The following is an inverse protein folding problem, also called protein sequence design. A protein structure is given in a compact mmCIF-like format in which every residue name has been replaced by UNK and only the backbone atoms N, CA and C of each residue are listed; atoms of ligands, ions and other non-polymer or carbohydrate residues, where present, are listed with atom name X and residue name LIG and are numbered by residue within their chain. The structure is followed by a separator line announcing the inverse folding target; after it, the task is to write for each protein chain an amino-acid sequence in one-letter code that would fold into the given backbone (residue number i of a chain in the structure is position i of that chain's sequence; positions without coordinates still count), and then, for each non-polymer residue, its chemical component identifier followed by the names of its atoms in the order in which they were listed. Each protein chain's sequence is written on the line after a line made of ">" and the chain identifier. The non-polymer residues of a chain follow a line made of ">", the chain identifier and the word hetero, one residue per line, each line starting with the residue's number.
data_IF_627596057401
#
_entry.id   IF_627596057401
#
_cell.length_a   1.000
_cell.length_b   1.000
_cell.length_c   1.000
_cell.angle_alpha   90.00
_cell.angle_beta   90.00
_cell.angle_gamma   90.00
#
_symmetry.space_group_name_H-M   'P 1'
#
loop_
_entity.id
_entity.type
_entity.pdbx_description
1 polymer ?
#
# COMPACT_ATOMS: atom_id res chain seq x y z
N UNK A 1 -6.79 20.03 10.61
CA UNK A 1 -5.87 21.21 10.92
C UNK A 1 -4.95 20.93 10.14
N UNK A 2 -3.98 22.15 10.49
CA UNK A 2 -2.80 22.08 10.39
C UNK A 2 -1.76 20.64 10.54
N UNK A 3 -1.76 20.25 11.77
CA UNK A 3 -1.86 19.44 12.65
C UNK A 3 -2.21 17.67 11.78
N UNK A 4 -3.15 17.48 10.91
CA UNK A 4 -3.75 16.53 10.74
C UNK A 4 -2.52 15.68 10.37
N UNK A 5 -2.82 14.19 10.46
CA UNK A 5 -2.30 13.36 9.79
C UNK A 5 -2.90 12.27 9.07
N UNK A 6 -2.74 12.05 8.48
CA UNK A 6 -3.66 10.47 7.76
C UNK A 6 -2.67 9.12 8.33
N UNK A 7 -3.91 8.76 9.38
CA UNK A 7 -3.29 7.49 9.64
C UNK A 7 -3.41 6.56 8.94
N UNK A 8 -2.58 4.75 8.98
CA UNK A 8 -2.71 3.92 8.37
C UNK A 8 -2.17 3.24 9.85
N UNK A 9 -3.70 1.99 9.88
CA UNK A 9 -3.09 1.31 10.91
C UNK A 9 -3.42 -0.57 10.79
N UNK A 10 -2.90 -0.94 11.96
CA UNK A 10 -2.75 -2.46 11.67
C UNK A 10 -3.65 -3.03 12.82
N UNK A 11 -4.46 -3.29 12.11
CA UNK A 11 -5.92 -4.21 13.25
C UNK A 11 -6.37 -5.74 13.02
N UNK A 12 -6.19 -6.02 13.70
CA UNK A 12 -6.04 -7.59 13.86
C UNK A 12 -7.48 -8.06 14.30
N UNK A 13 -8.00 -9.34 14.20
CA UNK A 13 -9.23 -10.14 14.60
C UNK A 13 -9.01 -11.30 15.24
N UNK A 14 -10.16 -12.02 16.40
CA UNK A 14 -9.54 -13.12 16.87
C UNK A 14 -8.48 -13.07 17.76
N UNK A 15 -7.52 -14.58 18.03
CA UNK A 15 -6.77 -14.60 19.08
C UNK A 15 -5.52 -15.00 18.62
N UNK A 16 -4.44 -14.77 19.48
CA UNK A 16 -3.08 -14.92 19.55
C UNK A 16 -2.79 -16.13 20.52
N UNK A 17 -2.17 -16.97 19.50
CA UNK A 17 -2.08 -18.25 20.61
C UNK A 17 0.00 -18.79 20.29
N UNK A 18 0.79 -18.84 21.19
CA UNK A 18 2.41 -19.06 20.61
C UNK A 18 2.35 -18.64 19.42
N UNK A 19 2.71 -17.32 19.23
CA UNK A 19 3.32 -16.39 17.88
C UNK A 19 2.13 -17.15 16.91
N UNK A 20 1.02 -17.61 17.05
CA UNK A 20 0.33 -17.45 15.78
C UNK A 20 -0.92 -16.82 15.60
N UNK A 21 -1.47 -15.63 15.01
CA UNK A 21 -3.09 -15.06 14.97
C UNK A 21 -3.64 -16.23 14.51
N UNK A 22 -4.46 -16.60 15.12
CA UNK A 22 -5.89 -17.30 14.74
C UNK A 22 -7.02 -16.10 14.01
N UNK A 23 -6.78 -15.59 13.14
CA UNK A 23 -7.66 -14.55 12.66
C UNK A 23 -6.81 -13.59 11.21
N UNK A 24 -7.37 -12.21 11.01
CA UNK A 24 -7.07 -11.79 10.27
C UNK A 24 -6.71 -10.49 10.41
N UNK A 25 -5.48 -10.32 9.63
CA UNK A 25 -4.57 -9.02 9.51
C UNK A 25 -5.55 -7.97 8.89
N UNK A 26 -5.18 -6.72 9.15
CA UNK A 26 -6.32 -5.63 8.20
C UNK A 26 -5.06 -4.41 8.56
N UNK A 27 -4.81 -3.88 7.10
CA UNK A 27 -4.08 -3.09 7.07
C UNK A 27 -4.99 -1.91 6.34
N UNK A 28 -5.58 -0.93 7.47
CA UNK A 28 -6.67 0.15 7.12
C UNK A 28 -6.21 1.84 6.59
N UNK A 29 -6.54 1.76 5.53
CA UNK A 29 -5.80 2.78 4.85
C UNK A 29 -6.81 4.17 5.15
N UNK A 30 -6.33 5.23 5.61
CA UNK A 30 -7.19 6.11 5.16
C UNK A 30 -7.03 7.31 4.13
N UNK A 31 -6.15 6.87 3.10
CA UNK A 31 -5.84 7.87 2.00
C UNK A 31 -4.48 8.69 2.10
N UNK A 32 -3.79 7.70 3.30
CA UNK A 32 -2.14 8.66 3.03
C UNK A 32 -1.34 8.71 1.77
N UNK A 33 -1.32 9.87 1.42
CA UNK A 33 -0.40 9.73 0.00
C UNK A 33 1.24 9.23 0.01
N UNK A 34 1.67 9.55 1.40
CA UNK A 34 2.87 9.42 1.74
C UNK A 34 3.76 8.06 2.00
N UNK A 35 2.62 7.10 2.40
CA UNK A 35 3.00 6.08 2.75
C UNK A 35 3.89 5.16 1.48
N UNK A 36 5.12 4.85 1.74
CA UNK A 36 6.11 4.43 0.75
C UNK A 36 6.64 5.25 -0.64
N UNK A 37 6.41 6.65 -0.53
CA UNK A 37 6.70 7.73 -1.25
C UNK A 37 7.82 7.76 -1.61
N UNK A 38 8.20 7.65 -2.81
CA UNK A 38 9.79 7.85 -3.28
C UNK A 38 10.02 9.83 -3.02
N UNK A 39 9.20 9.96 -2.78
CA UNK A 39 9.69 11.70 -2.33
C UNK A 39 10.13 11.61 -0.87
N UNK A 40 9.98 10.47 0.21
CA UNK A 40 10.35 10.12 1.18
C UNK A 40 12.09 9.56 1.17
N UNK A 41 12.64 9.18 0.53
CA UNK A 41 13.70 8.36 0.00
C UNK A 41 14.75 9.06 0.72
N UNK A 42 16.23 8.30 1.55
CA UNK A 42 16.17 6.78 1.09
C UNK A 42 14.82 5.97 2.12
N UNK A 43 14.81 6.39 2.95
CA UNK A 43 13.75 6.04 4.78
C UNK A 43 12.35 5.25 4.02
N UNK A 44 11.95 6.44 2.84
CA UNK A 44 10.41 5.73 2.59
C UNK A 44 10.20 4.23 2.95
N UNK A 45 10.73 3.51 3.05
CA UNK A 45 10.51 1.57 3.41
C UNK A 45 10.20 1.42 4.92
N UNK A 46 10.53 2.71 5.41
CA UNK A 46 10.75 2.22 6.60
C UNK A 46 10.08 2.15 7.81
N UNK A 47 8.46 2.20 7.49
CA UNK A 47 7.30 1.78 7.55
C UNK A 47 7.04 0.32 7.93
N UNK A 48 7.51 -0.49 6.63
CA UNK A 48 7.66 -1.88 6.70
C UNK A 48 8.59 -2.50 7.84
N UNK A 49 9.51 -2.60 8.31
CA UNK A 49 9.95 -2.25 10.26
C UNK A 49 8.97 -2.06 11.20
N UNK A 50 8.76 -0.83 10.82
CA UNK A 50 8.02 -0.37 12.05
C UNK A 50 6.52 -0.96 11.93
N UNK A 51 6.30 -1.47 10.99
CA UNK A 51 4.99 -2.75 10.94
C UNK A 51 5.42 -4.15 11.86
N UNK A 52 6.21 -4.49 10.73
CA UNK A 52 7.12 -5.83 11.23
C UNK A 52 7.30 -5.52 13.09
N UNK A 53 7.77 -4.48 13.39
CA UNK A 53 8.07 -4.91 14.80
C UNK A 53 6.88 -4.17 15.75
N UNK A 54 5.63 -3.53 15.38
CA UNK A 54 4.55 -3.70 15.63
C UNK A 54 3.79 -4.91 16.22
N UNK A 55 3.83 -5.77 15.00
CA UNK A 55 3.13 -7.56 14.90
C UNK A 55 4.49 -8.24 16.02
N UNK A 56 5.32 -7.98 16.18
CA UNK A 56 6.36 -8.69 16.80
C UNK A 56 6.30 -8.38 18.12
N UNK A 57 6.37 -7.04 18.52
CA UNK A 57 5.82 -6.42 19.87
C UNK A 57 4.34 -7.26 20.67
N UNK A 58 3.43 -7.51 19.62
CA UNK A 58 2.06 -7.83 20.43
C UNK A 58 2.36 -9.91 20.08
N UNK A 59 3.00 -10.43 19.55
CA UNK A 59 3.45 -12.01 19.55
C UNK A 59 3.13 -11.95 18.25
N UNK A 60 2.77 -11.22 17.57
CA UNK A 60 2.53 -11.76 16.04
C UNK A 60 3.73 -12.53 14.99
N UNK A 61 3.88 -13.58 15.39
CA UNK A 61 4.85 -14.14 14.09
C UNK A 61 4.33 -15.04 13.06
N UNK A 62 2.89 -15.75 12.76
CA UNK A 62 2.39 -16.08 12.15
C UNK A 62 0.97 -16.01 12.21
N UNK A 63 -0.16 -15.69 10.55
CA UNK A 63 -0.66 -15.31 10.76
C UNK A 63 -1.92 -16.57 9.79
N UNK A 64 -2.82 -17.32 10.97
CA UNK A 64 -3.48 -18.22 10.23
C UNK A 64 -5.51 -17.71 9.71
N UNK A 65 -4.95 -16.59 8.75
CA UNK A 65 -5.98 -16.19 7.86
C UNK A 65 -6.00 -15.43 6.67
N UNK A 66 -6.03 -14.36 6.56
CA UNK A 66 -5.84 -13.25 5.11
C UNK A 66 -5.15 -11.97 6.21
N UNK A 67 -4.54 -11.60 4.98
CA UNK A 67 -3.90 -10.00 4.89
C UNK A 67 -4.74 -9.29 4.17
N UNK A 68 -5.92 -8.29 4.47
CA UNK A 68 -6.48 -7.53 4.16
C UNK A 68 -6.03 -6.01 4.24
N UNK A 69 -6.24 -5.78 2.82
CA UNK A 69 -6.14 -3.94 2.69
C UNK A 69 -7.87 -3.06 2.58
N UNK A 70 -7.55 -3.06 3.65
CA UNK A 70 -9.24 -1.97 4.05
C UNK A 70 -9.02 -0.54 3.22
N UNK A 71 -9.50 -0.30 2.13
CA UNK A 71 -9.39 0.91 1.97
C UNK A 71 -11.00 1.62 1.67
N UNK A 72 -12.03 0.99 2.35
CA UNK A 72 -13.33 1.36 1.93
C UNK A 72 -13.41 2.86 2.78
N UNK A 73 -12.86 3.41 2.99
CA UNK A 73 -12.83 4.97 3.89
C UNK A 73 -13.21 5.65 2.17
N UNK A 74 -13.16 5.50 1.31
CA UNK A 74 -13.07 5.78 -0.33
C UNK A 74 -13.86 4.71 -1.00
N UNK A 75 -14.96 5.15 -1.75
CA UNK A 75 -15.01 4.70 -2.55
C UNK A 75 -14.23 4.05 -3.47
N UNK A 76 -14.59 2.75 -4.79
CA UNK A 76 -13.70 2.76 -5.53
C UNK A 76 -13.77 2.92 -7.36
N UNK A 77 -13.83 4.78 -7.11
CA UNK A 77 -13.65 5.47 -8.46
C UNK A 77 -13.06 6.63 -8.12
N UNK A 78 -11.63 6.19 -8.00
CA UNK A 78 -10.16 6.59 -7.61
C UNK A 78 -9.45 7.48 -8.74
N UNK A 79 -10.42 7.67 -9.67
CA UNK A 79 -10.11 8.58 -10.63
C UNK A 79 -11.55 9.34 -11.44
N UNK A 80 -11.29 10.79 -11.89
CA UNK A 80 -12.05 11.47 -12.15
C UNK A 80 -12.64 11.02 -13.44
N UNK A 81 -13.93 10.87 -13.53
CA UNK A 81 -14.68 10.44 -15.34
C UNK A 81 -13.86 11.98 -16.17
N UNK A 82 -13.67 13.06 -15.36
CA UNK A 82 -13.24 14.12 -16.23
C UNK A 82 -11.74 14.28 -16.83
N UNK A 83 -10.93 13.44 -16.63
CA UNK A 83 -9.79 12.80 -16.44
C UNK A 83 -9.44 12.12 -18.37
N UNK A 84 -8.18 12.82 -18.84
CA UNK A 84 -8.18 12.07 -20.15
C UNK A 84 -7.66 10.32 -19.93
N UNK A 85 -8.51 9.59 -21.05
CA UNK A 85 -7.81 8.50 -20.30
C UNK A 85 -6.55 7.76 -21.02
N UNK A 86 -5.58 8.50 -21.77
CA UNK A 86 -4.19 8.82 -21.93
C UNK A 86 -3.47 8.82 -21.18
N UNK A 87 -4.14 9.41 -19.93
CA UNK A 87 -3.07 10.05 -18.91
C UNK A 87 -3.26 8.92 -17.49
N UNK A 88 -4.16 7.88 -18.14
CA UNK A 88 -4.17 7.14 -16.65
C UNK A 88 -2.90 6.27 -16.65
N UNK A 89 -2.23 5.96 -17.21
CA UNK A 89 -1.06 5.22 -17.52
C UNK A 89 -0.02 6.04 -17.26
N UNK A 90 0.34 7.44 -16.64
CA UNK A 90 1.10 7.91 -16.21
C UNK A 90 1.52 8.49 -14.92
N UNK A 91 2.43 8.83 -14.31
CA UNK A 91 2.51 8.66 -12.99
C UNK A 91 1.90 10.29 -11.88
N UNK A 92 1.35 11.43 -13.14
CA UNK A 92 0.68 12.06 -12.61
C UNK A 92 -1.15 11.86 -12.58
N UNK A 93 -1.51 10.99 -13.45
CA UNK A 93 -3.07 9.82 -13.62
C UNK A 93 -2.72 9.10 -12.60
N UNK A 94 -2.51 8.58 -11.46
CA UNK A 94 -2.65 7.91 -10.49
C UNK A 94 -3.91 8.08 -9.74
N UNK A 95 -4.82 7.19 -9.69
CA UNK A 95 -5.90 7.50 -8.69
C UNK A 95 -5.86 7.04 -7.16
N UNK A 96 -6.43 8.14 -6.74
CA UNK A 96 -6.57 8.68 -5.15
C UNK A 96 -7.48 7.24 -4.71
N UNK A 97 -6.81 6.44 -3.77
CA UNK A 97 -7.45 5.54 -2.84
C UNK A 97 -7.12 5.38 -1.00
N UNK A 98 -8.04 4.53 -0.89
CA UNK A 98 -7.96 4.72 0.67
C UNK A 98 -6.91 4.36 1.35
N UNK A 99 -6.23 3.51 0.23
CA UNK A 99 -4.68 3.51 0.33
C UNK A 99 -3.48 3.40 -0.52
N UNK A 100 -2.75 3.96 -0.42
CA UNK A 100 -1.93 4.16 -1.65
C UNK A 100 -0.67 4.22 -1.16
N UNK A 101 0.13 3.01 -1.79
CA UNK A 101 1.63 2.83 -1.56
C UNK A 101 2.50 2.79 -2.72
N UNK A 102 3.70 3.61 -2.10
CA UNK A 102 4.84 3.08 -3.14
C UNK A 102 4.46 5.05 -4.39
N UNK A 103 3.67 5.85 -4.04
CA UNK A 103 2.93 6.54 -5.31
C UNK A 103 1.94 6.01 -5.75
N UNK A 104 1.59 4.72 -5.80
CA UNK A 104 0.66 3.91 -6.42
C UNK A 104 1.17 3.78 -7.90
N UNK A 105 2.67 3.70 -7.85
CA UNK A 105 3.49 3.92 -9.37
C UNK A 105 4.74 2.85 -9.04
N UNK A 106 4.63 2.05 -9.73
CA UNK A 106 5.74 1.23 -10.37
C UNK A 106 6.72 1.60 -11.97
N UNK A 107 7.91 1.05 -11.64
CA UNK A 107 8.52 1.22 -13.03
C UNK A 107 9.28 0.35 -13.80
N UNK A 108 9.00 0.28 -14.81
CA UNK A 108 9.33 -0.83 -15.94
C UNK A 108 10.61 -0.52 -16.48
N UNK A 109 10.92 -0.90 -17.14
CA UNK A 109 12.34 -0.78 -17.92
C UNK A 109 12.03 -2.01 -18.97
N UNK A 110 12.37 -1.77 -20.15
CA UNK A 110 12.29 -2.00 -21.58
C UNK A 110 13.44 -2.42 -22.31
N UNK A 111 13.88 -3.41 -22.60
CA UNK A 111 15.02 -3.91 -23.80
C UNK A 111 14.36 -4.65 -24.76
N UNK A 112 15.17 -4.10 -25.79
CA UNK A 112 14.92 -4.30 -26.94
C UNK A 112 15.44 -5.28 -27.69
N UNK A 113 14.86 -6.88 -27.77
CA UNK A 113 15.91 -7.50 -28.70
C UNK A 113 16.65 -7.17 -29.96
N UNK A 114 17.45 -8.21 -30.24
CA UNK A 114 18.27 -7.70 -31.40
C UNK A 114 17.07 -7.63 -32.91
N UNK A 115 17.84 -6.82 -33.99
CA UNK A 115 16.93 -6.55 -34.87
C UNK A 115 16.38 -7.84 -35.75
N UNK A 116 15.12 -8.24 -36.20
CA UNK A 116 14.59 -9.21 -36.50
C UNK A 116 14.26 -10.03 -35.67
N UNK A 117 14.46 -10.16 -34.13
CA UNK A 117 13.89 -10.88 -33.28
C UNK A 117 12.59 -10.44 -32.50
N UNK A 118 11.55 -11.44 -32.52
CA UNK A 118 10.07 -11.51 -31.67
C UNK A 118 10.45 -11.72 -30.14
N UNK A 119 9.56 -11.21 -29.39
CA UNK A 119 9.46 -11.09 -27.84
C UNK A 119 9.57 -12.95 -27.90
#
# INVERSE_FOLDING_TARGET
>A
GEDYRFPTTLEYDGSIENGLLKGNLYIKGSGDPSLGSAHFAPDHKRFLQEWISALKKVGIHKIQGAVIADESIFDTEGTSLKWVGEDMGSYYGAGSYGICVFDNLYKLGLQTGAPGTRP
#
